data_IF_317545828714
#
_entry.id   IF_317545828714
#
_cell.length_a   1.000
_cell.length_b   1.000
_cell.length_c   1.000
_cell.angle_alpha   90.00
_cell.angle_beta   90.00
_cell.angle_gamma   90.00
#
_symmetry.space_group_name_H-M   'P 1'
#
loop_
_entity.id
_entity.type
_entity.pdbx_description
1 polymer ?
#
# COMPACT_ATOMS: atom_id res chain seq x y z
N UNK A 1 10.78 14.57 -5.35
CA UNK A 1 10.23 14.23 -4.57
C UNK A 1 8.83 13.34 -5.60
N UNK A 2 9.00 12.36 -5.57
CA UNK A 2 7.93 11.44 -6.62
C UNK A 2 6.53 11.78 -6.25
N UNK A 3 5.99 12.17 -6.70
CA UNK A 3 4.52 12.71 -6.52
C UNK A 3 3.24 11.94 -6.78
N UNK A 4 2.55 11.50 -5.81
CA UNK A 4 1.54 10.55 -5.89
C UNK A 4 0.90 10.81 -6.73
N UNK A 5 0.40 10.21 -7.52
CA UNK A 5 -0.55 9.43 -8.54
C UNK A 5 -2.32 10.05 -7.77
N UNK A 6 -2.71 9.62 -6.63
CA UNK A 6 -3.63 10.40 -6.30
C UNK A 6 -3.18 10.29 -4.53
N UNK A 7 -4.30 11.00 -4.03
CA UNK A 7 -4.17 10.96 -2.51
C UNK A 7 -5.21 10.41 -1.57
N UNK A 8 -6.22 9.84 -2.49
CA UNK A 8 -7.31 9.04 -1.78
C UNK A 8 -6.85 7.48 -2.35
N UNK A 9 -7.58 6.52 -1.80
CA UNK A 9 -7.18 5.10 -2.33
C UNK A 9 -8.58 5.03 -4.18
N UNK A 10 -8.28 4.53 -4.49
CA UNK A 10 -9.23 4.32 -6.05
C UNK A 10 -9.76 2.69 -5.67
N UNK A 11 -11.10 2.67 -6.39
CA UNK A 11 -12.02 1.18 -5.88
C UNK A 11 -11.93 0.89 -7.65
N UNK A 12 -11.47 -0.47 -7.47
CA UNK A 12 -11.16 -1.03 -8.97
C UNK A 12 -11.42 -2.71 -8.61
N UNK A 13 -12.39 -3.29 -10.02
CA UNK A 13 -12.81 -4.57 -9.72
C UNK A 13 -12.03 -5.37 -10.23
N UNK A 14 -10.37 -5.24 -9.95
CA UNK A 14 -9.28 -6.33 -10.03
C UNK A 14 -9.89 -7.95 -9.69
N UNK A 15 -9.49 -8.67 -10.43
CA UNK A 15 -9.46 -10.18 -9.54
C UNK A 15 -8.70 -10.69 -8.32
N UNK A 16 -8.00 -10.04 -8.56
CA UNK A 16 -6.51 -10.11 -6.99
C UNK A 16 -6.99 -9.54 -6.19
N UNK A 17 -8.04 -8.69 -6.00
CA UNK A 17 -8.69 -7.79 -4.89
C UNK A 17 -9.88 -8.63 -4.49
N UNK A 18 -10.36 -9.48 -5.01
CA UNK A 18 -12.16 -10.07 -4.67
C UNK A 18 -12.31 -11.12 -4.29
N UNK A 19 -10.94 -11.24 -3.01
CA UNK A 19 -10.93 -12.29 -1.82
C UNK A 19 -12.17 -11.50 -0.49
N UNK A 20 -13.12 -12.63 -0.19
CA UNK A 20 -14.10 -12.06 0.69
C UNK A 20 -13.75 -12.19 1.69
N UNK A 21 -12.84 -13.21 1.88
CA UNK A 21 -12.14 -13.38 3.43
C UNK A 21 -10.90 -12.53 3.72
N UNK A 22 -10.41 -11.83 3.23
CA UNK A 22 -9.17 -11.43 3.51
C UNK A 22 -8.79 -9.60 2.76
N UNK A 23 -8.36 -8.90 3.47
CA UNK A 23 -8.23 -7.14 3.09
C UNK A 23 -7.27 -7.50 1.90
N UNK A 24 -7.60 -6.76 0.78
CA UNK A 24 -6.82 -7.02 -0.21
C UNK A 24 -6.60 -5.26 -0.69
N UNK A 25 -5.07 -5.22 -1.15
CA UNK A 25 -4.84 -3.36 -1.97
C UNK A 25 -4.03 -4.00 -3.09
N UNK A 26 -3.81 -3.60 -4.06
CA UNK A 26 -3.39 -3.49 -5.05
C UNK A 26 -2.07 -2.27 -4.64
N UNK A 27 -1.19 -2.08 -4.63
CA UNK A 27 0.07 -0.91 -4.94
C UNK A 27 0.77 -0.43 -5.94
N UNK A 28 0.12 0.40 -6.62
CA UNK A 28 1.00 0.86 -8.06
C UNK A 28 2.44 1.76 -7.27
N UNK A 29 2.95 1.43 -7.50
CA UNK A 29 4.31 1.78 -6.82
C UNK A 29 5.41 2.91 -7.73
N UNK A 30 5.24 2.80 -9.09
CA UNK A 30 5.63 3.50 -10.14
C UNK A 30 5.58 3.26 -11.52
N UNK A 31 5.54 4.18 -12.48
CA UNK A 31 4.89 4.34 -13.94
C UNK A 31 6.45 3.97 -14.46
N UNK A 32 6.44 2.63 -15.20
CA UNK A 32 7.68 1.98 -16.07
C UNK A 32 7.44 2.83 -17.19
N UNK A 33 6.14 3.84 -17.84
CA UNK A 33 6.15 4.33 -19.18
C UNK A 33 6.67 5.64 -19.11
N UNK A 34 6.91 6.13 -17.85
CA UNK A 34 7.35 7.17 -16.75
C UNK A 34 9.29 7.14 -17.40
N UNK A 35 10.41 7.74 -18.30
CA UNK A 35 11.68 7.11 -18.12
C UNK A 35 12.13 7.90 -16.41
N UNK A 36 11.83 8.93 -16.04
CA UNK A 36 12.37 9.03 -14.53
C UNK A 36 12.23 8.08 -13.68
N UNK A 37 11.02 7.67 -13.71
CA UNK A 37 9.89 6.33 -12.96
C UNK A 37 10.94 4.99 -13.02
N UNK A 38 11.08 4.81 -14.43
CA UNK A 38 11.57 3.58 -14.87
C UNK A 38 13.34 3.37 -14.25
N UNK A 39 13.42 4.79 -14.33
CA UNK A 39 15.18 4.70 -14.08
C UNK A 39 15.48 4.54 -12.20
N UNK A 40 14.16 5.38 -11.51
CA UNK A 40 14.25 5.32 -10.25
C UNK A 40 13.98 3.44 -9.54
N UNK A 41 13.09 3.36 -10.58
CA UNK A 41 12.52 1.82 -9.98
C UNK A 41 13.29 0.85 -10.26
N UNK A 42 14.67 0.85 -11.09
CA UNK A 42 15.71 0.32 -11.32
C UNK A 42 16.53 0.53 -10.24
N UNK A 43 16.67 1.50 -9.18
CA UNK A 43 17.62 1.51 -8.19
C UNK A 43 17.30 0.52 -6.79
N UNK A 44 18.33 0.06 -6.26
CA UNK A 44 18.35 -0.86 -4.72
C UNK A 44 17.56 0.39 -3.73
N UNK A 45 18.04 1.71 -3.62
CA UNK A 45 17.39 2.20 -2.40
C UNK A 45 16.22 3.02 -2.36
N UNK A 46 15.49 3.09 -4.20
CA UNK A 46 14.15 3.49 -4.39
C UNK A 46 13.03 2.18 -3.90
N UNK A 47 13.62 1.18 -4.24
CA UNK A 47 13.09 0.13 -4.16
C UNK A 47 12.65 -0.19 -2.73
N UNK A 48 14.26 -0.26 -1.90
CA UNK A 48 14.03 -0.24 -0.05
C UNK A 48 13.43 0.81 0.48
N UNK A 49 12.60 1.96 -0.24
CA UNK A 49 11.67 3.20 0.11
C UNK A 49 10.18 2.61 0.16
N UNK A 50 10.56 1.79 -0.83
CA UNK A 50 8.73 1.43 -1.63
C UNK A 50 8.77 0.44 -0.18
N UNK A 51 9.82 -0.27 -0.38
CA UNK A 51 9.46 -1.66 0.89
C UNK A 51 8.93 -1.67 2.36
N UNK A 52 9.84 -0.53 2.47
CA UNK A 52 9.66 0.06 4.13
C UNK A 52 8.49 0.85 4.27
N UNK A 53 7.99 1.48 3.61
CA UNK A 53 6.73 2.38 3.41
C UNK A 53 5.76 1.01 3.56
N UNK A 54 5.57 0.34 2.75
CA UNK A 54 4.40 -0.62 2.41
C UNK A 54 4.25 -1.53 3.82
N UNK A 55 5.64 -1.87 4.16
CA UNK A 55 5.94 -2.74 5.53
C UNK A 55 5.47 -1.99 6.94
N UNK A 56 5.39 -0.54 6.94
CA UNK A 56 4.95 0.39 8.12
C UNK A 56 3.64 0.13 7.93
N UNK A 57 3.05 0.38 6.53
CA UNK A 57 1.76 1.26 6.40
C UNK A 57 1.01 -0.40 6.88
N UNK A 58 1.03 -1.78 6.34
CA UNK A 58 0.70 -3.21 7.08
C UNK A 58 0.68 -3.43 8.38
N UNK A 59 2.40 -3.03 8.95
CA UNK A 59 2.06 -2.54 10.78
C UNK A 59 1.21 -1.80 11.31
N UNK A 60 1.03 -0.85 10.76
CA UNK A 60 -0.24 0.43 11.33
C UNK A 60 -1.16 -0.05 11.06
N UNK A 61 -1.97 -0.69 10.23
CA UNK A 61 -2.78 -1.65 9.87
C UNK A 61 -3.71 -2.24 11.13
N UNK A 62 -2.50 -3.35 11.53
CA UNK A 62 -2.64 -4.15 12.41
C UNK A 62 -2.10 -3.82 13.82
N UNK A 63 -1.79 -2.72 14.37
CA UNK A 63 -2.16 -1.73 15.50
C UNK A 63 -3.17 -1.29 15.48
N UNK A 64 -3.92 -0.81 14.74
CA UNK A 64 -5.51 -0.10 14.08
C UNK A 64 -6.21 -1.12 14.74
N UNK A 65 -6.11 -2.16 14.04
CA UNK A 65 -7.07 -3.26 14.01
C UNK A 65 -7.75 -4.00 15.34
N UNK A 66 -6.46 -4.01 15.94
CA UNK A 66 -6.09 -5.17 17.15
C UNK A 66 -6.88 -4.02 18.32
N UNK A 67 -6.69 -2.61 17.88
CA UNK A 67 -6.95 -1.33 18.87
C UNK A 67 -8.50 -1.67 18.66
N UNK A 68 -9.07 -1.49 17.51
CA UNK A 68 -10.34 -1.77 17.64
C UNK A 68 -11.18 -2.90 18.12
N UNK A 69 -10.79 -3.98 18.31
CA UNK A 69 -11.16 -4.86 18.63
C UNK A 69 -10.77 -5.00 20.25
N UNK A 70 -10.21 -4.54 20.58
CA UNK A 70 -9.83 -4.35 22.12
C UNK A 70 -10.99 -3.75 22.77
N UNK A 71 -11.41 -2.25 22.02
CA UNK A 71 -12.51 -1.26 21.94
C UNK A 71 -14.03 -2.08 22.03
N UNK A 72 -14.02 -3.06 20.83
CA UNK A 72 -15.06 -3.79 21.26
C UNK A 72 -15.81 -4.80 22.02
N UNK A 73 -14.66 -5.40 22.50
CA UNK A 73 -14.80 -6.40 23.66
C UNK A 73 -15.13 -5.82 25.03
N UNK A 74 -14.71 -4.48 25.24
CA UNK A 74 -14.73 -3.84 26.46
C UNK A 74 -16.45 -2.96 26.83
N UNK A 75 -17.33 -3.29 25.58
CA UNK A 75 -18.85 -3.05 25.58
C UNK A 75 -19.65 -3.71 25.94
#
# INVERSE_FOLDING_TARGET
MHKLHSRNTEQAAFVVLKSPSVPSVLVETSFITNPEEERLLGTAAFRQKIATAIAEGVISYFHWFDNQKAHSRKR
#
